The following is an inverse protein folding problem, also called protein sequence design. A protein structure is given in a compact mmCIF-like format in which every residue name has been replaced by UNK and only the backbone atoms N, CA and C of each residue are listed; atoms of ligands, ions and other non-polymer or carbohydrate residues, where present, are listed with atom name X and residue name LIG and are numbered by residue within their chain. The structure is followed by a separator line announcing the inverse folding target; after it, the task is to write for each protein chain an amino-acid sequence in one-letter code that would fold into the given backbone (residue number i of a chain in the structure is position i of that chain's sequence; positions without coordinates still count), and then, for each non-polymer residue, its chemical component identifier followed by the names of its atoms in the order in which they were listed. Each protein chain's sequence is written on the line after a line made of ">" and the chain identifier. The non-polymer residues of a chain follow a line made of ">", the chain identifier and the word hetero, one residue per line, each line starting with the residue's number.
data_IF_147757589683
#
_entry.id   IF_147757589683
#
_cell.length_a   1.000
_cell.length_b   1.000
_cell.length_c   1.000
_cell.angle_alpha   90.00
_cell.angle_beta   90.00
_cell.angle_gamma   90.00
#
_symmetry.space_group_name_H-M   'P 1'
#
loop_
_entity.id
_entity.type
_entity.pdbx_description
1 polymer ?
#
# COMPACT_ATOMS: atom_id res chain seq x y z
N UNK A 1 10.43 -3.43 -7.25
CA UNK A 1 9.25 -3.60 -5.99
C UNK A 1 9.79 -4.88 -4.85
N UNK A 2 8.62 -4.34 -3.94
CA UNK A 2 9.13 -5.54 -2.92
C UNK A 2 8.89 -6.99 -3.59
N UNK A 3 9.75 -7.46 -3.29
CA UNK A 3 9.78 -9.71 -3.30
C UNK A 3 8.41 -9.94 -2.71
N UNK A 4 7.49 -10.78 -3.54
CA UNK A 4 6.45 -10.97 -3.67
C UNK A 4 6.73 -12.12 -1.93
N UNK A 5 5.84 -11.84 -1.18
CA UNK A 5 5.89 -12.53 0.44
C UNK A 5 6.03 -13.82 -0.03
N UNK A 6 6.82 -15.28 0.59
CA UNK A 6 6.55 -16.66 0.27
C UNK A 6 5.41 -17.07 0.97
N UNK A 7 4.44 -16.55 1.64
CA UNK A 7 3.12 -16.74 2.18
C UNK A 7 2.04 -16.36 2.02
N UNK A 8 0.98 -16.91 1.10
CA UNK A 8 -0.28 -17.12 0.70
C UNK A 8 -1.03 -15.84 1.18
N UNK A 9 -2.05 -15.28 0.78
CA UNK A 9 -2.91 -14.14 1.68
C UNK A 9 -3.59 -14.90 2.40
N UNK A 10 -4.56 -16.01 2.47
CA UNK A 10 -4.86 -16.72 2.70
C UNK A 10 -4.58 -17.75 3.85
N UNK A 11 -2.87 -17.66 3.77
CA UNK A 11 -2.03 -18.34 4.68
C UNK A 11 -2.27 -17.11 5.93
N UNK A 12 -1.98 -16.06 5.29
CA UNK A 12 -1.74 -15.13 6.67
C UNK A 12 -3.44 -14.60 7.37
N UNK A 13 -4.22 -14.89 6.53
CA UNK A 13 -5.99 -13.77 6.73
C UNK A 13 -5.81 -14.98 8.00
N UNK A 14 -5.32 -16.98 7.80
CA UNK A 14 -5.80 -17.66 8.34
C UNK A 14 -5.17 -17.36 9.84
N UNK A 15 -3.85 -17.05 9.67
CA UNK A 15 -2.75 -17.31 10.91
C UNK A 15 -3.75 -16.08 11.82
N UNK A 16 -4.15 -14.82 11.12
CA UNK A 16 -4.68 -13.79 11.95
C UNK A 16 -5.65 -14.02 12.86
N UNK A 17 -6.88 -14.79 12.01
CA UNK A 17 -7.88 -15.73 12.43
C UNK A 17 -7.58 -16.72 13.69
N UNK A 18 -7.12 -17.12 13.52
CA UNK A 18 -6.46 -18.20 14.31
C UNK A 18 -5.83 -17.61 16.12
N UNK A 19 -5.52 -16.70 15.88
CA UNK A 19 -4.77 -15.79 16.61
C UNK A 19 -5.37 -15.36 17.52
N UNK A 20 -6.96 -14.79 17.13
CA UNK A 20 -7.81 -14.02 17.98
C UNK A 20 -8.73 -15.18 18.16
N UNK A 21 -9.02 -16.51 17.81
CA UNK A 21 -9.23 -16.92 18.61
C UNK A 21 -8.86 -17.71 19.83
N UNK A 22 -7.47 -18.52 19.28
CA UNK A 22 -6.87 -19.13 20.45
C UNK A 22 -5.69 -18.12 21.65
N UNK A 23 -6.17 -16.69 21.28
CA UNK A 23 -5.79 -15.50 22.41
C UNK A 23 -6.21 -15.81 24.00
N UNK A 24 -7.63 -15.86 23.54
CA UNK A 24 -8.21 -16.19 25.29
C UNK A 24 -7.53 -17.58 26.18
N UNK A 25 -6.68 -18.79 25.46
CA UNK A 25 -6.32 -19.71 26.04
C UNK A 25 -4.97 -19.48 26.06
N UNK A 26 -4.34 -18.45 26.46
CA UNK A 26 -2.70 -17.86 26.02
C UNK A 26 -2.81 -16.48 27.31
N UNK A 27 -1.54 -16.81 27.79
CA UNK A 27 -1.16 -15.92 29.30
C UNK A 27 -1.20 -14.47 28.48
N UNK A 28 -0.77 -14.33 27.23
CA UNK A 28 0.10 -13.46 26.46
C UNK A 28 -0.42 -13.66 25.07
N UNK A 29 -0.54 -12.18 24.25
CA UNK A 29 -0.60 -12.19 23.16
C UNK A 29 0.72 -12.70 22.04
N UNK A 30 1.67 -12.78 22.75
CA UNK A 30 3.28 -13.42 21.87
C UNK A 30 3.19 -15.04 22.07
N UNK A 31 2.91 -15.09 23.44
CA UNK A 31 2.65 -17.10 23.72
C UNK A 31 1.89 -17.62 22.65
N UNK A 32 0.32 -17.02 22.15
CA UNK A 32 -0.55 -17.13 21.27
C UNK A 32 -0.15 -16.99 19.47
N UNK A 33 0.60 -16.39 19.41
CA UNK A 33 1.06 -16.09 18.28
C UNK A 33 2.21 -16.95 18.07
N UNK A 34 3.27 -17.31 18.69
CA UNK A 34 4.54 -18.63 18.62
C UNK A 34 3.52 -19.53 18.38
N UNK A 35 2.51 -20.15 19.66
CA UNK A 35 1.97 -21.57 18.78
C UNK A 35 1.34 -21.78 17.54
N UNK A 36 -0.06 -20.52 16.92
CA UNK A 36 -0.21 -20.84 15.57
C UNK A 36 1.05 -20.28 14.73
N UNK A 37 2.03 -19.87 15.08
CA UNK A 37 3.43 -19.61 13.82
C UNK A 37 3.71 -21.31 14.12
N UNK A 38 3.65 -22.19 14.75
CA UNK A 38 4.23 -23.17 15.28
C UNK A 38 3.32 -24.33 14.63
N UNK A 39 2.14 -23.76 14.79
CA UNK A 39 1.32 -24.74 14.25
C UNK A 39 0.90 -24.69 12.36
N UNK A 40 1.05 -23.17 11.99
CA UNK A 40 0.93 -23.16 10.41
C UNK A 40 2.32 -23.67 9.51
N UNK A 41 3.94 -23.58 10.73
CA UNK A 41 4.78 -24.00 9.74
C UNK A 41 5.45 -22.61 9.47
N UNK A 42 5.49 -21.64 10.16
CA UNK A 42 5.73 -20.30 9.84
C UNK A 42 7.13 -19.89 10.85
N UNK A 43 8.11 -20.19 10.05
CA UNK A 43 9.61 -20.21 10.54
C UNK A 43 10.05 -18.98 11.85
N UNK A 44 8.96 -17.82 11.85
CA UNK A 44 9.38 -17.01 12.12
C UNK A 44 8.04 -16.18 13.45
N UNK A 45 7.82 -16.49 14.69
CA UNK A 45 6.42 -15.31 14.96
C UNK A 45 6.36 -14.42 14.70
N UNK A 46 7.50 -13.59 14.59
CA UNK A 46 7.53 -12.45 14.79
C UNK A 46 6.52 -11.93 13.25
N UNK A 47 7.08 -13.18 12.29
CA UNK A 47 5.80 -12.63 10.74
C UNK A 47 4.27 -13.00 11.21
N UNK A 48 4.09 -13.61 12.09
CA UNK A 48 2.67 -13.71 12.78
C UNK A 48 1.86 -12.31 12.96
N UNK A 49 3.23 -11.95 14.02
CA UNK A 49 3.06 -10.51 14.80
C UNK A 49 2.36 -9.14 13.87
N UNK A 50 3.75 -9.11 12.59
CA UNK A 50 2.94 -8.15 11.88
C UNK A 50 2.19 -8.32 11.03
N UNK A 51 1.73 -9.63 10.84
CA UNK A 51 0.21 -9.87 10.42
C UNK A 51 -1.08 -9.11 11.43
N UNK A 52 -0.75 -9.74 12.33
CA UNK A 52 -1.68 -9.55 13.45
C UNK A 52 -2.04 -7.86 13.50
N UNK A 53 -0.63 -7.52 13.44
CA UNK A 53 -0.61 -5.90 13.81
C UNK A 53 -1.18 -5.00 12.73
N UNK A 54 -0.93 -5.24 11.61
CA UNK A 54 -1.28 -5.03 10.21
C UNK A 54 -2.99 -5.03 10.65
N UNK A 55 -3.67 -5.90 10.60
CA UNK A 55 -5.18 -6.50 10.77
C UNK A 55 -5.92 -5.62 11.89
N UNK A 56 -5.25 -5.19 12.81
CA UNK A 56 -5.32 -4.27 13.68
C UNK A 56 -5.85 -2.69 13.51
N UNK A 57 -4.66 -2.41 12.68
CA UNK A 57 -4.32 -1.38 11.89
C UNK A 57 -5.44 -1.18 10.78
N UNK A 58 -5.56 -2.10 10.12
CA UNK A 58 -6.97 -2.10 9.26
C UNK A 58 -7.94 -1.68 9.61
N UNK A 59 -8.42 -2.40 10.72
CA UNK A 59 -9.44 -2.77 11.49
C UNK A 59 -9.87 -1.65 12.35
N UNK A 60 -8.91 -0.26 12.60
CA UNK A 60 -8.96 0.80 13.05
C UNK A 60 -8.97 0.63 14.62
N UNK A 61 -8.59 -0.84 15.64
CA UNK A 61 -7.82 -0.68 16.60
C UNK A 61 -7.10 -0.41 17.41
N UNK A 62 -5.68 -0.27 16.34
CA UNK A 62 -4.13 0.24 16.48
C UNK A 62 -3.98 1.85 15.37
N UNK A 63 -3.78 2.67 15.54
CA UNK A 63 -3.15 3.44 14.90
C UNK A 63 -2.10 3.13 13.97
N UNK A 64 -2.15 3.92 13.22
CA UNK A 64 -0.96 3.14 11.70
C UNK A 64 -2.54 3.45 10.23
N UNK A 65 -1.58 3.91 9.06
CA UNK A 65 -2.42 3.44 7.62
C UNK A 65 -2.29 2.34 7.68
N UNK A 66 -3.91 2.65 6.97
CA UNK A 66 -4.25 1.22 6.83
C UNK A 66 -3.95 0.76 5.42
N UNK A 67 -4.22 -0.20 4.85
CA UNK A 67 -4.33 -1.16 3.40
C UNK A 67 -4.69 -0.33 2.35
N UNK A 68 -6.15 0.14 3.04
CA UNK A 68 -6.61 1.34 1.87
C UNK A 68 -6.17 2.23 2.15
N UNK A 69 -5.64 2.80 2.98
CA UNK A 69 -5.46 4.93 2.87
C UNK A 69 -3.78 4.49 1.77
N UNK A 70 -2.90 3.55 2.30
CA UNK A 70 -1.71 3.25 1.46
C UNK A 70 -1.99 2.94 0.17
N UNK A 71 -3.05 2.13 -0.14
CA UNK A 71 -3.52 2.06 -1.86
C UNK A 71 -3.99 3.05 -2.12
N UNK A 72 -4.66 4.12 -1.48
CA UNK A 72 -5.21 5.29 -2.68
C UNK A 72 -4.11 6.73 -2.48
N UNK A 73 -3.33 6.83 -1.08
CA UNK A 73 -2.14 7.60 -1.72
C UNK A 73 -1.29 7.23 -2.65
N UNK A 74 -0.96 5.87 -3.14
CA UNK A 74 -0.29 5.64 -4.08
C UNK A 74 -0.98 5.68 -5.40
N UNK A 75 -2.37 5.51 -5.58
CA UNK A 75 -3.71 5.85 -6.76
C UNK A 75 -3.33 7.38 -7.38
N UNK A 76 -3.26 8.35 -5.97
CA UNK A 76 -3.53 9.85 -6.11
C UNK A 76 -2.13 9.86 -6.68
N UNK A 77 -1.15 9.38 -6.47
CA UNK A 77 0.43 10.15 -6.68
C UNK A 77 0.46 9.79 -8.25
N UNK A 78 0.19 8.34 -8.32
CA UNK A 78 0.40 8.02 -10.14
C UNK A 78 -0.53 9.24 -10.94
N UNK A 79 -1.55 9.18 -10.71
CA UNK A 79 -2.63 10.24 -11.19
C UNK A 79 -2.03 11.56 -11.35
N UNK A 80 -1.70 12.14 -9.91
CA UNK A 80 -0.73 13.54 -10.03
C UNK A 80 0.47 13.81 -11.03
N UNK A 81 1.05 12.47 -10.95
CA UNK A 81 2.32 12.56 -12.04
C UNK A 81 1.40 12.42 -13.09
N UNK A 82 0.61 11.79 -13.41
CA UNK A 82 -0.10 12.17 -15.04
C UNK A 82 -0.88 13.44 -15.37
N UNK A 83 -1.18 14.07 -14.78
CA UNK A 83 -2.21 15.22 -14.45
C UNK A 83 -0.27 16.37 -14.55
N UNK A 84 0.41 16.32 -13.97
CA UNK A 84 1.61 17.18 -14.26
C UNK A 84 2.38 16.64 -15.46
N UNK A 85 2.77 15.63 -15.87
CA UNK A 85 2.80 15.15 -17.57
C UNK A 85 1.87 16.11 -18.78
N UNK A 86 1.07 15.71 -18.12
CA UNK A 86 -0.35 16.33 -19.26
C UNK A 86 -0.26 17.69 -19.05
N UNK A 87 -0.35 18.49 -18.51
CA UNK A 87 -0.01 19.95 -17.67
C UNK A 87 1.27 20.85 -18.27
N UNK A 88 2.28 19.75 -18.29
CA UNK A 88 3.69 20.31 -19.05
C UNK A 88 3.86 20.35 -20.43
N UNK A 89 2.73 19.62 -21.12
CA UNK A 89 2.82 19.25 -22.30
C UNK A 89 1.77 19.85 -23.25
N UNK A 90 0.96 20.53 -22.10
CA UNK A 90 -0.11 21.49 -22.61
C UNK A 90 0.38 23.28 -22.41
N UNK A 91 1.22 23.60 -21.34
CA UNK A 91 2.22 24.77 -21.78
C UNK A 91 2.49 24.78 -22.87
N UNK A 92 3.45 23.38 -22.65
CA UNK A 92 4.74 23.49 -24.31
C UNK A 92 3.75 23.85 -25.67
N UNK A 93 2.68 23.37 -25.61
CA UNK A 93 1.69 23.60 -27.03
C UNK A 93 1.51 25.41 -26.56
N UNK A 94 1.39 25.40 -25.83
CA UNK A 94 0.35 26.90 -25.27
C UNK A 94 1.27 28.19 -25.77
N UNK A 95 2.62 27.92 -25.49
CA UNK A 95 3.97 28.64 -25.82
C UNK A 95 3.90 28.41 -27.30
N UNK A 96 4.49 27.30 -27.62
CA UNK A 96 4.96 27.46 -29.58
C UNK A 96 3.63 27.66 -30.41
N UNK A 97 2.56 28.19 -29.82
CA UNK A 97 1.24 28.22 -30.62
C UNK A 97 1.81 29.87 -30.21
N UNK A 98 1.45 30.26 -29.37
CA UNK A 98 1.64 31.96 -28.96
C UNK A 98 2.91 32.46 -29.78
N UNK A 99 4.22 31.85 -29.92
CA UNK A 99 5.34 32.19 -30.53
C UNK A 99 4.70 32.13 -31.89
N UNK A 100 4.08 31.22 -32.42
CA UNK A 100 3.73 31.61 -33.78
C UNK A 100 3.08 32.71 -34.72
N UNK A 101 2.00 32.96 -33.43
CA UNK A 101 0.99 33.85 -33.99
C UNK A 101 1.80 35.69 -33.53
N UNK A 102 2.80 35.50 -33.13
CA UNK A 102 4.14 36.66 -33.00
C UNK A 102 4.69 36.97 -34.35
N UNK A 103 4.89 35.81 -34.76
CA UNK A 103 6.25 35.75 -36.08
C UNK A 103 5.21 36.76 -37.02
N UNK A 104 5.54 37.82 -37.42
CA UNK A 104 5.75 38.65 -38.69
C UNK A 104 4.90 37.94 -40.53
N UNK A 105 4.36 37.86 -40.95
CA UNK A 105 3.43 37.13 -41.28
C UNK A 105 4.46 37.61 -43.04
N UNK A 106 5.19 37.12 -43.61
CA UNK A 106 6.00 37.68 -44.81
C UNK A 106 4.66 37.84 -46.11
N UNK A 107 4.10 39.38 -46.16
CA UNK A 107 3.94 39.67 -46.99
C UNK A 107 4.18 39.34 -48.79
N UNK A 108 3.90 38.82 -49.65
CA UNK A 108 4.88 39.09 -51.00
C UNK A 108 3.84 39.71 -51.69
#
# INVERSE_FOLDING_TARGET
>A
MARPSPYPAELRERAVRMVAEVRPNYPTEWAAMKAVAAKLGIGAAETVRTWVRKAEVDAGRRPGTTSEEAAEIKRLRAENAELRRANEILKAASAFFAAELDRPSRRS
#
